data_IF_385458083862
#
_entry.id   IF_385458083862
#
_cell.length_a   1.000
_cell.length_b   1.000
_cell.length_c   1.000
_cell.angle_alpha   90.00
_cell.angle_beta   90.00
_cell.angle_gamma   90.00
#
_symmetry.space_group_name_H-M   'P 1'
#
loop_
_entity.id
_entity.type
_entity.pdbx_description
1 polymer ?
#
# COMPACT_ATOMS: atom_id res chain seq x y z
N UNK A 1 24.45 12.64 -38.28
CA UNK A 1 22.84 12.33 -38.91
C UNK A 1 22.00 11.33 -38.26
N UNK A 2 22.11 11.23 -37.11
CA UNK A 2 22.10 10.16 -35.86
C UNK A 2 20.78 10.24 -35.17
N UNK A 3 20.30 11.78 -35.03
CA UNK A 3 19.29 11.71 -34.13
C UNK A 3 18.42 11.74 -34.05
N UNK A 4 17.05 10.99 -35.32
CA UNK A 4 16.00 10.64 -35.75
C UNK A 4 16.01 8.75 -35.96
N UNK A 5 17.23 8.79 -36.09
CA UNK A 5 17.06 7.23 -35.28
C UNK A 5 16.49 6.42 -34.34
N UNK A 6 17.15 7.22 -33.25
CA UNK A 6 17.89 6.97 -31.89
C UNK A 6 16.50 7.24 -31.08
N UNK A 7 15.81 8.60 -31.76
CA UNK A 7 14.53 9.30 -31.10
C UNK A 7 12.99 8.29 -31.53
N UNK A 8 13.51 7.24 -32.82
CA UNK A 8 12.40 6.28 -32.99
C UNK A 8 12.47 4.96 -32.28
N UNK A 9 13.93 4.55 -31.64
CA UNK A 9 14.16 3.46 -30.62
C UNK A 9 13.92 4.06 -29.46
N UNK A 10 13.93 5.24 -28.67
CA UNK A 10 13.83 5.65 -27.67
C UNK A 10 12.13 5.88 -27.41
N UNK A 11 11.17 6.20 -28.31
CA UNK A 11 10.06 6.02 -28.62
C UNK A 11 9.14 5.05 -28.88
N UNK A 12 10.01 3.69 -29.18
CA UNK A 12 9.58 2.17 -28.95
C UNK A 12 9.87 1.54 -27.96
N UNK A 13 10.84 1.77 -27.44
CA UNK A 13 11.03 1.33 -25.59
C UNK A 13 10.47 2.01 -24.49
N UNK A 14 10.08 4.04 -25.05
CA UNK A 14 9.20 4.15 -23.86
C UNK A 14 7.86 3.88 -24.14
N UNK A 15 7.34 3.15 -25.35
CA UNK A 15 6.08 3.19 -25.99
C UNK A 15 5.77 1.21 -24.96
N UNK A 16 6.98 0.96 -25.77
CA UNK A 16 6.69 -0.55 -24.81
C UNK A 16 6.98 -0.32 -22.58
N UNK A 17 7.24 0.22 -22.52
CA UNK A 17 7.67 0.34 -20.87
C UNK A 17 6.07 1.15 -20.51
N UNK A 18 5.47 2.05 -21.37
CA UNK A 18 4.19 2.74 -20.67
C UNK A 18 3.07 1.75 -21.39
N UNK A 19 3.18 0.15 -22.21
CA UNK A 19 2.13 -0.39 -22.35
C UNK A 19 2.48 -1.98 -21.27
N UNK A 20 3.34 -1.96 -21.02
CA UNK A 20 3.99 -3.07 -20.21
C UNK A 20 3.57 -2.68 -18.20
N UNK A 21 3.71 -3.92 -17.42
CA UNK A 21 3.03 -4.17 -16.56
C UNK A 21 3.36 -3.35 -15.44
N UNK A 22 4.25 -1.90 -15.43
CA UNK A 22 4.48 -1.00 -15.02
C UNK A 22 3.59 0.11 -14.59
N UNK A 23 2.49 -0.04 -15.47
CA UNK A 23 1.46 0.57 -15.26
C UNK A 23 0.57 0.47 -14.06
N UNK A 24 0.84 -1.08 -13.64
CA UNK A 24 -0.23 -1.17 -12.40
C UNK A 24 0.67 -0.71 -11.20
N UNK A 25 1.87 -0.77 -11.34
CA UNK A 25 3.29 0.07 -10.26
C UNK A 25 2.76 1.53 -10.15
N UNK A 26 3.07 2.04 -10.73
CA UNK A 26 2.93 3.46 -11.06
C UNK A 26 1.38 4.07 -10.14
N UNK A 27 0.04 3.27 -10.88
CA UNK A 27 -0.76 3.10 -10.32
C UNK A 27 -1.02 3.09 -8.44
N UNK A 28 -0.30 2.08 -8.22
CA UNK A 28 -0.34 1.36 -6.31
C UNK A 28 0.31 2.41 -5.86
N UNK A 29 1.76 3.15 -6.30
CA UNK A 29 2.24 4.32 -6.27
C UNK A 29 1.64 5.62 -6.32
N UNK A 30 0.83 5.94 -7.19
CA UNK A 30 0.29 7.02 -7.05
C UNK A 30 -0.87 6.78 -6.09
N UNK A 31 -2.14 5.55 -6.04
CA UNK A 31 -2.90 5.58 -4.76
C UNK A 31 -2.01 5.76 -3.36
N UNK A 32 -1.03 4.81 -3.01
CA UNK A 32 -0.26 4.86 -1.99
C UNK A 32 -0.02 6.52 -1.50
N UNK A 33 0.56 7.50 -2.99
CA UNK A 33 0.64 8.75 -2.76
C UNK A 33 -0.58 9.91 -2.16
N UNK A 34 -1.68 9.10 -2.69
CA UNK A 34 -3.03 9.64 -2.32
C UNK A 34 -3.34 9.36 -1.06
N UNK A 35 -3.20 8.54 -0.67
CA UNK A 35 -3.30 7.58 1.16
C UNK A 35 -2.53 8.64 2.17
N UNK A 36 -1.05 8.99 1.64
CA UNK A 36 -0.11 9.52 2.59
C UNK A 36 -0.65 10.67 2.62
N UNK A 37 -1.59 11.63 1.52
CA UNK A 37 -1.80 13.28 1.20
C UNK A 37 -3.13 13.38 1.71
N UNK A 38 -4.57 12.21 1.75
CA UNK A 38 -5.37 12.23 2.44
C UNK A 38 -5.72 12.02 3.90
N UNK A 39 -4.23 11.37 4.71
CA UNK A 39 -3.60 11.42 6.00
C UNK A 39 -3.44 12.60 6.54
N UNK A 40 -2.33 13.29 5.45
CA UNK A 40 -2.49 14.63 5.89
C UNK A 40 -3.12 15.43 6.30
N UNK A 41 -4.17 15.51 5.42
CA UNK A 41 -5.66 16.18 5.62
C UNK A 41 -6.41 15.51 6.74
N UNK A 42 -6.44 14.50 7.25
CA UNK A 42 -7.04 13.72 8.07
C UNK A 42 -8.09 12.90 7.69
N UNK A 43 -8.44 12.71 6.50
CA UNK A 43 -8.95 11.82 5.53
C UNK A 43 -9.14 10.41 5.75
N UNK A 44 -9.65 10.04 6.95
CA UNK A 44 -9.14 8.30 7.49
C UNK A 44 -10.26 7.22 6.70
N UNK A 45 -11.72 8.18 6.35
CA UNK A 45 -11.93 7.05 6.01
C UNK A 45 -11.82 7.27 3.75
N UNK A 46 -11.70 8.09 2.82
CA UNK A 46 -10.78 8.21 1.88
C UNK A 46 -9.74 6.91 1.90
N UNK A 47 -8.66 7.49 2.38
CA UNK A 47 -7.53 6.67 3.00
C UNK A 47 -7.69 5.04 3.34
N UNK A 48 -8.75 4.73 3.68
CA UNK A 48 -9.14 3.37 4.03
C UNK A 48 -9.82 2.88 3.03
N UNK A 49 -10.68 3.74 2.00
CA UNK A 49 -11.37 3.14 0.79
C UNK A 49 -10.37 2.64 -0.04
N UNK A 50 -9.52 3.91 -0.19
CA UNK A 50 -8.34 3.49 -1.55
C UNK A 50 -7.33 2.00 -1.33
N UNK A 51 -7.07 1.87 0.04
CA UNK A 51 -6.08 0.81 0.85
C UNK A 51 -6.88 -0.51 0.74
N UNK A 52 -8.30 -0.45 0.58
CA UNK A 52 -9.21 -1.65 0.87
C UNK A 52 -9.18 -1.87 -0.87
N UNK A 53 -9.75 -0.90 -1.83
CA UNK A 53 -9.41 -1.37 -3.20
C UNK A 53 -8.05 -1.96 -3.57
N UNK A 54 -7.23 -1.60 -3.23
CA UNK A 54 -5.66 -1.97 -3.35
C UNK A 54 -5.61 -3.77 -2.78
N UNK A 55 -6.07 -4.24 -1.59
CA UNK A 55 -6.22 -5.34 -1.03
C UNK A 55 -7.68 -6.33 -2.50
N UNK A 56 -8.75 -5.82 -2.37
CA UNK A 56 -9.46 -6.16 -3.44
C UNK A 56 -8.95 -6.43 -5.32
N UNK A 57 -8.30 -5.85 -5.53
CA UNK A 57 -7.44 -6.39 -6.82
C UNK A 57 -6.64 -7.54 -6.77
N UNK A 58 -7.44 -7.88 -7.25
CA UNK A 58 -6.98 -9.90 -8.00
C UNK A 58 -5.40 -10.14 -8.44
N UNK A 59 -4.70 -8.68 -9.00
CA UNK A 59 -3.44 -9.45 -9.46
C UNK A 59 -2.59 -9.98 -7.99
N UNK A 60 -1.48 -10.00 -8.53
CA UNK A 60 -0.54 -10.68 -7.35
C UNK A 60 0.64 -8.66 -6.57
N UNK A 61 -0.70 -8.66 -5.93
CA UNK A 61 -0.02 -6.71 -5.54
C UNK A 61 0.92 -7.28 -4.44
N UNK A 62 2.25 -6.63 -4.63
CA UNK A 62 3.41 -6.37 -4.35
C UNK A 62 3.19 -5.62 -3.12
N UNK A 63 2.40 -4.06 -3.32
CA UNK A 63 1.60 -3.74 -1.91
C UNK A 63 1.02 -3.85 -1.45
N UNK A 64 0.49 -5.09 -1.20
CA UNK A 64 -0.65 -5.59 -0.64
C UNK A 64 -0.60 -5.70 1.59
N UNK A 65 0.56 -6.04 1.33
CA UNK A 65 1.28 -5.93 2.71
C UNK A 65 1.63 -4.58 3.44
N UNK A 66 1.95 -4.02 2.61
CA UNK A 66 2.42 -2.42 3.30
C UNK A 66 0.10 -1.72 3.01
N UNK A 67 -0.44 -2.21 2.44
CA UNK A 67 -1.84 -1.49 2.41
C UNK A 67 -2.52 -2.11 4.21
N UNK A 68 -2.33 -3.60 4.13
CA UNK A 68 -2.70 -4.17 5.69
C UNK A 68 -1.56 -3.46 7.01
N UNK A 69 -0.45 -2.62 6.60
CA UNK A 69 0.07 -2.66 7.81
C UNK A 69 -0.55 -0.62 8.04
N UNK A 70 -0.64 -0.04 6.66
CA UNK A 70 -1.16 1.12 6.71
C UNK A 70 -2.97 1.11 7.50
N UNK A 71 -3.37 0.33 7.05
CA UNK A 71 -4.97 -0.03 7.53
C UNK A 71 -5.05 -0.02 8.94
N UNK A 72 -4.21 -1.02 9.22
CA UNK A 72 -3.82 -1.17 10.70
C UNK A 72 -3.65 0.33 11.45
N UNK A 73 -2.49 0.98 11.04
CA UNK A 73 -2.27 2.18 11.75
C UNK A 73 -3.60 3.00 11.21
N UNK A 74 -4.20 3.14 11.07
CA UNK A 74 -5.26 4.03 10.55
C UNK A 74 -5.93 3.60 11.85
N UNK A 75 -6.86 2.66 11.65
CA UNK A 75 -7.92 2.21 12.65
C UNK A 75 -7.29 2.43 14.14
N UNK A 76 -5.95 2.11 14.46
CA UNK A 76 -5.38 1.96 15.71
C UNK A 76 -5.07 3.50 16.45
N UNK A 77 -4.37 4.05 15.20
CA UNK A 77 -4.53 5.73 15.50
C UNK A 77 -5.27 6.48 15.03
N UNK A 78 -5.93 6.99 13.77
CA UNK A 78 -6.97 7.61 13.19
C UNK A 78 -7.96 7.36 13.83
N UNK A 79 -8.52 5.86 13.70
CA UNK A 79 -10.20 5.73 14.09
C UNK A 79 -10.06 5.30 15.63
N UNK A 80 -9.01 4.77 16.61
CA UNK A 80 -8.83 4.32 18.04
C UNK A 80 -9.76 2.98 17.71
N UNK A 81 -9.77 2.53 16.92
CA UNK A 81 -10.64 1.18 16.76
C UNK A 81 -9.62 -0.02 17.03
N UNK A 82 -9.38 -0.11 17.82
CA UNK A 82 -8.05 -1.52 18.21
C UNK A 82 -8.41 -2.65 17.69
N UNK A 83 -9.87 -3.05 17.49
CA UNK A 83 -10.17 -4.10 17.17
C UNK A 83 -10.21 -4.57 15.92
N UNK A 84 -10.64 -3.50 14.82
CA UNK A 84 -10.37 -3.55 13.41
C UNK A 84 -8.61 -3.34 13.28
N UNK A 85 -7.93 -3.10 14.16
CA UNK A 85 -6.10 -2.33 13.61
C UNK A 85 -5.85 -4.01 14.23
N UNK A 86 -6.06 -4.58 15.06
CA UNK A 86 -5.69 -6.41 15.12
C UNK A 86 -6.21 -7.09 14.02
N UNK A 87 -7.28 -7.09 13.40
CA UNK A 87 -7.49 -7.81 12.19
C UNK A 87 -6.78 -7.61 10.97
N UNK A 88 -6.69 -5.99 10.82
CA UNK A 88 -5.56 -5.93 9.72
C UNK A 88 -4.13 -6.33 10.16
N UNK A 89 -3.59 -6.37 11.18
CA UNK A 89 -2.35 -6.02 11.52
C UNK A 89 -1.75 -8.26 11.60
N UNK A 90 -3.03 -8.67 11.70
CA UNK A 90 -3.10 -10.25 11.98
C UNK A 90 -3.12 -10.91 10.78
N UNK A 91 -4.04 -10.05 10.17
CA UNK A 91 -4.25 -10.35 8.07
C UNK A 91 -2.71 -10.55 7.36
N UNK A 92 -2.26 -9.26 8.12
CA UNK A 92 -0.39 -9.01 7.56
C UNK A 92 0.02 -10.40 8.27
N UNK A 93 0.41 -10.76 9.26
CA UNK A 93 1.10 -11.69 9.48
C UNK A 93 0.86 -12.82 8.59
N UNK A 94 -0.55 -13.32 8.74
CA UNK A 94 -1.10 -14.52 8.24
C UNK A 94 -0.98 -14.19 6.67
N UNK A 95 -1.02 -13.77 6.03
CA UNK A 95 -0.82 -13.60 4.35
C UNK A 95 0.30 -13.53 3.88
N UNK A 96 0.91 -12.69 4.43
CA UNK A 96 2.54 -12.27 4.34
C UNK A 96 3.95 -12.77 5.05
N UNK A 97 3.79 -13.34 5.41
CA UNK A 97 5.16 -14.28 6.62
C UNK A 97 6.44 -13.47 5.92
N UNK A 98 6.75 -12.96 5.13
CA UNK A 98 8.11 -12.43 4.76
C UNK A 98 7.94 -10.86 4.43
N UNK A 99 7.03 -10.04 4.85
CA UNK A 99 6.52 -8.84 4.64
C UNK A 99 7.88 -8.05 5.56
N UNK A 100 8.38 -6.87 4.87
CA UNK A 100 9.03 -6.06 5.65
C UNK A 100 8.10 -5.46 6.78
N UNK A 101 7.34 -5.31 7.08
CA UNK A 101 6.42 -4.78 8.10
C UNK A 101 6.24 -5.65 9.23
N UNK A 102 6.66 -7.23 9.28
CA UNK A 102 6.10 -7.81 10.39
C UNK A 102 6.60 -7.23 12.30
N UNK A 103 7.78 -6.94 12.04
CA UNK A 103 8.13 -7.16 13.07
C UNK A 103 7.17 -5.25 13.89
N UNK A 104 7.23 -4.46 12.80
CA UNK A 104 6.62 -3.39 13.31
C UNK A 104 4.99 -3.69 13.82
N UNK A 105 4.51 -4.56 12.53
CA UNK A 105 3.05 -5.15 12.69
C UNK A 105 3.17 -5.87 14.38
N UNK A 106 3.76 -7.04 15.09
CA UNK A 106 3.86 -7.40 16.25
C UNK A 106 4.28 -6.23 17.16
N UNK A 107 5.14 -5.38 17.08
CA UNK A 107 5.06 -4.22 17.91
C UNK A 107 4.00 -3.34 18.51
N UNK A 108 3.01 -3.20 17.44
CA UNK A 108 1.91 -3.01 17.48
C UNK A 108 0.55 -3.57 17.82
N UNK A 109 0.39 -4.83 17.20
CA UNK A 109 -0.52 -5.72 18.36
C UNK A 109 -0.17 -5.76 19.80
N UNK A 110 1.56 -5.88 20.16
CA UNK A 110 1.64 -5.94 21.93
C UNK A 110 1.70 -4.71 22.27
N UNK A 111 1.61 -3.15 21.70
CA UNK A 111 1.11 -1.94 22.24
C UNK A 111 -0.94 -1.92 22.38
N UNK A 112 -1.56 -2.58 21.35
CA UNK A 112 -2.63 -2.60 21.71
C UNK A 112 -3.25 -3.23 22.82
N UNK A 113 -2.68 -4.38 22.79
CA UNK A 113 -3.34 -5.63 24.16
C UNK A 113 -2.43 -5.05 25.66
N UNK A 114 -1.67 -4.64 25.71
CA UNK A 114 -0.74 -3.38 26.83
C UNK A 114 -2.02 -2.92 27.23
N UNK A 115 -2.36 -1.94 26.33
CA UNK A 115 -3.94 -0.92 26.47
C UNK A 115 -4.64 -1.50 27.10
N UNK A 116 -5.18 -2.63 27.09
CA UNK A 116 -6.30 -3.55 27.83
C UNK A 116 -6.13 -4.36 28.88
N UNK A 117 -4.86 -4.43 29.28
CA UNK A 117 -4.21 -5.20 30.46
C UNK A 117 -3.84 -4.04 31.90
#
# INVERSE_FOLDING_TARGET
>A
MTTRGEYKEASAIFGEIASDERSFVLRYRARLKEVETELALDNYERSISILQEILDEKEQNIYADKALYLLGRIYQYGMKDDTKALEMYESLLAKFPNSLYLDMTREEIIKIRNKVS
#
